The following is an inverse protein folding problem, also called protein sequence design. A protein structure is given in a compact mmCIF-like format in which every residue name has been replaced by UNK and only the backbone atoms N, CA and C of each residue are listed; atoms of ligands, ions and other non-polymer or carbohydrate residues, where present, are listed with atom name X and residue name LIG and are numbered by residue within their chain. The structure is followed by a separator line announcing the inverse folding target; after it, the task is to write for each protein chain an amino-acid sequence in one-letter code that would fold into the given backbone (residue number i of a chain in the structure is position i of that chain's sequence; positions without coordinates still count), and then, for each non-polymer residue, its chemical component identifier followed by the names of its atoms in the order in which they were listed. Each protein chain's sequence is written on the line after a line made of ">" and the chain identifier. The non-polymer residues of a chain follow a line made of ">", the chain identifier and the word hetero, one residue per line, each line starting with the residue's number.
data_IF_201875993514
#
_entry.id   IF_201875993514
#
_cell.length_a   1.000
_cell.length_b   1.000
_cell.length_c   1.000
_cell.angle_alpha   90.00
_cell.angle_beta   90.00
_cell.angle_gamma   90.00
#
_symmetry.space_group_name_H-M   'P 1'
#
loop_
_entity.id
_entity.type
_entity.pdbx_description
1 polymer ?
#
# COMPACT_ATOMS: atom_id res chain seq x y z
N UNK A 1 20.01 9.40 -27.58
CA UNK A 1 18.41 9.58 -27.21
C UNK A 1 17.91 8.60 -26.42
N UNK A 2 17.87 7.85 -27.14
CA UNK A 2 16.76 6.55 -26.58
C UNK A 2 17.52 5.91 -24.93
N UNK A 3 18.28 5.97 -25.39
CA UNK A 3 19.37 5.07 -24.21
C UNK A 3 19.03 6.09 -22.72
N UNK A 4 19.13 7.09 -22.57
CA UNK A 4 19.50 7.53 -21.55
C UNK A 4 17.35 7.84 -20.81
N UNK A 5 16.34 7.78 -21.91
CA UNK A 5 15.30 8.00 -21.28
C UNK A 5 14.88 6.80 -20.95
N UNK A 6 15.31 5.44 -21.73
CA UNK A 6 15.48 3.99 -21.04
C UNK A 6 15.83 3.71 -19.89
N UNK A 7 16.88 4.49 -19.42
CA UNK A 7 17.81 4.54 -17.87
C UNK A 7 17.01 5.07 -16.94
N UNK A 8 16.44 6.33 -17.50
CA UNK A 8 15.38 7.25 -16.34
C UNK A 8 14.56 5.94 -15.90
N UNK A 9 13.85 5.98 -16.95
CA UNK A 9 12.91 4.95 -16.54
C UNK A 9 13.06 3.50 -16.02
N UNK A 10 13.80 2.98 -15.97
CA UNK A 10 14.87 1.63 -14.76
C UNK A 10 14.81 2.09 -13.70
N UNK A 11 15.89 3.56 -13.61
CA UNK A 11 15.96 3.74 -12.44
C UNK A 11 14.35 4.35 -11.48
N UNK A 12 13.68 4.81 -11.91
CA UNK A 12 12.11 5.00 -11.54
C UNK A 12 11.56 3.57 -11.40
N UNK A 13 11.68 2.69 -11.62
CA UNK A 13 11.19 1.25 -11.37
C UNK A 13 12.21 0.90 -10.23
N UNK A 14 13.08 1.26 -10.49
CA UNK A 14 14.13 0.67 -9.22
C UNK A 14 13.85 1.05 -7.61
N UNK A 15 13.92 2.22 -8.03
CA UNK A 15 13.54 3.53 -6.69
C UNK A 15 12.06 3.23 -5.88
N UNK A 16 11.01 3.30 -7.23
CA UNK A 16 9.60 2.93 -6.63
C UNK A 16 9.54 1.61 -6.31
N UNK A 17 10.06 0.64 -6.56
CA UNK A 17 10.21 -0.75 -6.39
C UNK A 17 10.79 -0.86 -5.15
N UNK A 18 11.91 -0.56 -4.84
CA UNK A 18 12.44 -0.87 -3.43
C UNK A 18 11.92 0.15 -2.47
N UNK A 19 10.68 1.92 -2.53
CA UNK A 19 10.74 1.91 -1.50
C UNK A 19 8.79 1.70 -1.11
N UNK A 20 8.72 0.91 -2.28
CA UNK A 20 7.22 -0.11 -2.23
C UNK A 20 7.28 -1.01 -1.10
N UNK A 21 8.46 -2.38 -1.82
CA UNK A 21 8.72 -3.23 -0.38
C UNK A 21 9.30 -2.71 0.46
N UNK A 22 9.97 -1.94 0.53
CA UNK A 22 10.39 -0.99 2.19
C UNK A 22 9.08 -0.91 2.88
N UNK A 23 8.08 -0.26 2.30
CA UNK A 23 7.21 0.18 2.83
C UNK A 23 6.04 -0.90 3.17
N UNK A 24 5.85 -1.86 2.53
CA UNK A 24 5.17 -3.07 3.03
C UNK A 24 5.78 -3.85 3.52
N UNK A 25 6.90 -4.25 4.22
CA UNK A 25 7.70 -5.04 4.92
C UNK A 25 7.75 -4.42 5.96
N UNK A 26 7.87 -2.36 6.28
CA UNK A 26 7.37 -1.87 7.58
C UNK A 26 5.91 -1.95 7.48
N UNK A 27 4.64 -1.93 6.68
CA UNK A 27 3.90 -2.14 6.98
C UNK A 27 3.08 -3.37 7.62
N UNK A 28 3.59 -4.72 7.31
CA UNK A 28 3.51 -5.84 7.43
C UNK A 28 4.16 -6.12 9.17
N UNK A 29 5.40 -5.29 9.46
CA UNK A 29 5.43 -5.52 10.91
C UNK A 29 4.69 -4.86 11.73
N UNK A 30 4.37 -3.44 10.72
CA UNK A 30 3.91 -2.48 12.22
C UNK A 30 2.25 -3.83 12.05
N UNK A 31 1.97 -4.37 11.69
CA UNK A 31 0.55 -4.85 11.43
C UNK A 31 0.55 -6.32 12.36
N UNK A 32 1.47 -7.00 12.20
CA UNK A 32 2.25 -8.17 13.49
C UNK A 32 2.10 -7.60 15.00
N UNK A 33 2.54 -6.42 15.01
CA UNK A 33 3.29 -5.54 16.18
C UNK A 33 2.12 -5.63 16.76
N UNK A 34 1.16 -4.67 15.69
CA UNK A 34 -0.39 -4.65 16.37
C UNK A 34 -0.85 -5.40 16.95
N UNK A 35 -0.74 -7.17 16.84
CA UNK A 35 -1.53 -8.64 17.10
C UNK A 35 -1.30 -8.42 18.51
N UNK A 36 0.05 -8.46 18.97
CA UNK A 36 0.33 -8.08 20.22
C UNK A 36 0.27 -7.32 21.09
N UNK A 37 -0.81 -5.88 20.75
CA UNK A 37 -0.85 -5.33 21.53
C UNK A 37 -2.53 -5.85 22.50
N UNK A 38 -2.68 -5.24 23.90
CA UNK A 38 -4.27 -5.88 24.39
C UNK A 38 -5.19 -5.13 23.63
N UNK A 39 -6.25 -6.52 23.23
CA UNK A 39 -8.04 -5.66 22.56
C UNK A 39 -8.30 -5.25 24.08
N UNK A 40 -8.91 -3.81 23.29
CA UNK A 40 -10.33 -3.55 24.05
C UNK A 40 -11.65 -3.87 23.74
N UNK A 41 -11.58 -3.51 22.75
CA UNK A 41 -13.13 -3.48 21.89
C UNK A 41 -13.09 -4.03 20.54
N UNK A 42 -13.98 -4.97 20.01
CA UNK A 42 -14.24 -5.56 18.88
C UNK A 42 -15.69 -4.88 18.26
N UNK A 43 -15.47 -4.68 17.18
CA UNK A 43 -16.97 -4.30 16.13
C UNK A 43 -17.18 -5.59 14.75
N UNK A 44 -18.41 -6.07 14.81
CA UNK A 44 -18.33 -7.34 13.61
C UNK A 44 -17.68 -8.27 13.93
N UNK A 45 -17.25 -9.27 12.92
CA UNK A 45 -16.63 -10.27 12.92
C UNK A 45 -15.45 -10.10 12.89
N UNK A 46 -14.59 -9.03 13.24
CA UNK A 46 -12.85 -8.58 13.67
C UNK A 46 -11.94 -10.00 14.09
N UNK A 47 -13.09 -10.54 15.14
CA UNK A 47 -12.94 -11.48 16.15
C UNK A 47 -11.87 -13.09 15.12
N UNK A 48 -13.09 -13.10 14.46
CA UNK A 48 -13.15 -14.15 13.16
C UNK A 48 -11.88 -14.19 12.27
N UNK A 49 -11.94 -12.59 11.63
CA UNK A 49 -11.49 -12.32 10.40
C UNK A 49 -9.95 -11.67 10.33
N UNK A 50 -9.99 -11.15 11.68
CA UNK A 50 -8.43 -10.25 12.08
C UNK A 50 -7.61 -10.93 12.77
N UNK A 51 -7.56 -12.24 12.87
CA UNK A 51 -6.81 -13.55 13.60
C UNK A 51 -5.73 -13.45 12.58
N UNK A 52 -4.76 -13.22 13.70
CA UNK A 52 -2.66 -13.32 13.16
C UNK A 52 -2.67 -14.41 11.82
N UNK A 53 -3.45 -15.41 12.37
CA UNK A 53 -3.28 -16.92 10.88
C UNK A 53 -3.70 -15.96 9.86
N UNK A 54 -5.07 -15.90 9.83
CA UNK A 54 -5.79 -15.22 8.67
C UNK A 54 -5.21 -14.31 7.89
N UNK A 55 -4.62 -13.07 8.91
CA UNK A 55 -3.68 -12.28 8.52
C UNK A 55 -2.64 -12.57 7.52
N UNK A 56 -1.79 -13.99 7.74
CA UNK A 56 -0.59 -14.31 7.42
C UNK A 56 -0.69 -14.68 6.06
N UNK A 57 -2.08 -16.24 6.20
CA UNK A 57 -2.40 -16.52 4.95
C UNK A 57 -2.70 -15.29 3.65
N UNK A 58 -3.57 -14.41 4.46
CA UNK A 58 -3.64 -13.11 3.53
C UNK A 58 -2.93 -12.92 2.97
N UNK A 59 -2.12 -12.45 3.61
CA UNK A 59 -0.68 -11.55 2.95
C UNK A 59 0.23 -12.81 1.93
N UNK A 60 -0.04 -13.54 2.47
CA UNK A 60 1.15 -15.05 1.79
C UNK A 60 0.30 -14.98 0.16
N UNK A 61 -0.88 -15.20 0.45
CA UNK A 61 -2.30 -14.98 -0.90
C UNK A 61 -1.78 -13.47 -1.62
N UNK A 62 -1.93 -12.50 -1.03
CA UNK A 62 -1.48 -11.58 -1.70
C UNK A 62 -0.08 -11.54 -2.47
N UNK A 63 1.05 -11.35 -2.02
CA UNK A 63 2.27 -11.93 -2.25
C UNK A 63 2.44 -12.67 -3.68
N UNK A 64 1.74 -14.08 -3.63
CA UNK A 64 1.94 -15.27 -4.81
C UNK A 64 0.72 -14.58 -5.48
N UNK A 65 -0.26 -14.37 -5.65
CA UNK A 65 -1.21 -13.28 -6.57
C UNK A 65 -0.59 -12.29 -7.51
N UNK A 66 0.10 -11.35 -6.62
CA UNK A 66 1.14 -10.27 -7.18
C UNK A 66 2.26 -10.85 -7.82
N UNK A 67 2.88 -11.91 -7.45
CA UNK A 67 4.34 -12.53 -8.07
C UNK A 67 3.70 -13.11 -9.23
N UNK A 68 2.14 -14.15 -8.91
CA UNK A 68 2.03 -14.66 -10.52
C UNK A 68 1.87 -13.81 -11.33
N UNK A 69 1.34 -12.49 -11.35
CA UNK A 69 0.55 -11.42 -12.04
C UNK A 69 1.55 -10.45 -12.59
N UNK A 70 2.93 -10.83 -11.78
CA UNK A 70 4.04 -9.50 -12.44
C UNK A 70 4.11 -9.72 -13.78
N UNK A 71 3.11 -9.62 -14.68
CA UNK A 71 3.52 -9.60 -16.30
C UNK A 71 3.40 -8.48 -16.76
N UNK A 72 3.90 -7.80 -17.86
CA UNK A 72 3.59 -6.69 -18.46
C UNK A 72 2.11 -6.75 -19.20
N UNK A 73 1.68 -5.08 -18.93
CA UNK A 73 0.07 -4.78 -19.92
C UNK A 73 0.44 -5.65 -21.65
N UNK A 74 -0.49 -6.11 -22.12
CA UNK A 74 0.30 -6.06 -24.11
C UNK A 74 -0.64 -4.88 -24.39
N UNK A 75 0.00 -3.79 -23.86
CA UNK A 75 0.00 -1.66 -24.03
C UNK A 75 1.33 -1.45 -25.02
N UNK A 76 0.72 -1.07 -25.78
CA UNK A 76 1.82 -0.42 -26.77
C UNK A 76 1.87 1.72 -26.54
N UNK A 77 2.75 2.09 -26.17
CA UNK A 77 2.63 3.08 -25.96
C UNK A 77 3.72 4.18 -26.86
N UNK A 78 3.54 5.29 -27.39
CA UNK A 78 4.65 5.88 -28.12
C UNK A 78 5.71 6.15 -26.91
N UNK A 79 6.81 6.39 -27.66
CA UNK A 79 7.75 7.03 -26.29
C UNK A 79 7.73 7.49 -25.51
N UNK A 80 6.86 9.02 -26.06
CA UNK A 80 7.17 10.30 -24.97
C UNK A 80 5.85 10.16 -24.05
N UNK A 81 4.78 9.74 -24.28
CA UNK A 81 3.61 9.20 -23.66
C UNK A 81 4.26 8.26 -22.63
N UNK A 82 4.70 6.65 -22.83
CA UNK A 82 5.37 6.27 -22.24
C UNK A 82 6.06 6.94 -20.82
N UNK A 83 7.14 8.02 -21.10
CA UNK A 83 7.81 8.48 -20.38
C UNK A 83 6.77 9.27 -19.57
N UNK A 84 5.96 9.71 -19.85
CA UNK A 84 4.85 10.96 -19.04
C UNK A 84 4.31 10.01 -18.30
N UNK A 85 3.57 8.80 -18.55
CA UNK A 85 2.74 7.95 -17.64
C UNK A 85 3.54 7.31 -16.70
N UNK A 86 5.41 7.12 -16.88
CA UNK A 86 5.96 6.67 -15.95
C UNK A 86 5.77 7.67 -14.69
N UNK A 87 6.84 8.52 -15.29
CA UNK A 87 6.92 9.58 -14.31
C UNK A 87 5.35 10.26 -13.55
N UNK A 88 4.42 10.43 -14.10
CA UNK A 88 3.25 10.89 -13.33
C UNK A 88 2.67 9.52 -12.20
N UNK A 89 3.05 8.27 -12.91
CA UNK A 89 2.76 7.32 -12.09
C UNK A 89 3.72 7.26 -10.84
N UNK A 90 4.98 7.44 -10.71
CA UNK A 90 5.76 7.34 -10.16
C UNK A 90 5.63 8.31 -8.60
N UNK A 91 5.51 9.51 -9.51
CA UNK A 91 4.87 10.75 -8.60
C UNK A 91 3.66 10.53 -7.31
N UNK A 92 2.95 10.04 -8.01
CA UNK A 92 1.59 9.30 -7.84
C UNK A 92 1.97 7.97 -6.35
N UNK A 93 2.93 7.25 -6.97
CA UNK A 93 3.64 6.03 -6.17
C UNK A 93 4.08 6.50 -5.36
N UNK A 94 4.92 7.35 -4.92
CA UNK A 94 5.69 8.10 -3.99
C UNK A 94 4.39 8.59 -3.16
N UNK A 95 3.39 9.70 -3.64
CA UNK A 95 3.03 10.64 -2.65
C UNK A 95 2.14 9.95 -1.84
N UNK A 96 1.73 8.59 -2.42
CA UNK A 96 1.04 7.52 -2.10
C UNK A 96 1.94 6.97 -0.91
N UNK A 97 3.10 6.42 -1.05
CA UNK A 97 3.78 5.72 -0.10
C UNK A 97 4.15 6.75 1.18
N UNK A 98 4.75 7.98 0.98
CA UNK A 98 4.26 9.13 1.67
C UNK A 98 3.02 9.02 2.98
N UNK A 99 2.03 9.67 2.51
CA UNK A 99 0.61 9.18 3.23
C UNK A 99 0.38 8.33 3.73
N UNK A 100 0.44 7.20 3.27
CA UNK A 100 0.54 5.64 4.01
C UNK A 100 1.39 6.07 5.18
N UNK A 101 2.78 6.17 4.90
CA UNK A 101 4.01 6.06 6.49
C UNK A 101 3.82 7.32 7.48
N UNK A 102 3.00 8.71 6.94
CA UNK A 102 2.44 10.17 7.77
C UNK A 102 1.22 9.16 8.50
N UNK A 103 0.31 8.62 7.78
CA UNK A 103 -0.75 7.92 8.74
C UNK A 103 -0.74 6.79 9.53
N UNK A 104 0.27 6.18 8.77
CA UNK A 104 0.79 4.95 10.03
C UNK A 104 1.56 5.00 11.48
N UNK A 105 2.51 6.35 11.13
CA UNK A 105 3.06 6.85 12.41
C UNK A 105 2.27 7.77 12.97
N UNK A 106 1.00 7.95 12.44
CA UNK A 106 -0.02 9.39 13.29
C UNK A 106 -0.61 8.59 13.98
N UNK A 107 -1.01 7.42 13.37
CA UNK A 107 -1.88 6.45 14.54
C UNK A 107 -1.17 6.06 15.24
N UNK A 108 0.17 5.50 15.49
CA UNK A 108 1.04 4.96 16.28
C UNK A 108 0.65 3.89 17.04
N UNK A 109 0.44 3.33 18.48
CA UNK A 109 -0.01 2.80 19.22
C UNK A 109 -1.22 1.88 19.21
N UNK A 110 -2.27 3.52 17.99
CA UNK A 110 -3.74 3.37 17.79
C UNK A 110 -3.36 2.43 16.75
N UNK A 111 -2.97 2.00 15.82
CA UNK A 111 -2.79 1.14 14.87
C UNK A 111 -3.47 -0.49 14.79
N UNK A 112 -4.02 -0.74 14.11
CA UNK A 112 -4.37 -1.77 13.89
C UNK A 112 -4.98 -2.36 12.20
N UNK A 113 -4.90 -3.93 12.11
CA UNK A 113 -5.85 -3.87 10.86
C UNK A 113 -7.24 -4.09 11.24
N UNK A 114 -7.91 -3.45 9.85
CA UNK A 114 -9.46 -2.76 9.87
C UNK A 114 -9.85 -3.68 8.47
N UNK A 115 -11.10 -4.25 8.29
CA UNK A 115 -11.98 -4.60 7.05
C UNK A 115 -13.05 -4.01 7.38
N UNK A 116 -13.39 -4.26 6.14
CA UNK A 116 -15.35 -3.90 6.20
C UNK A 116 -16.06 -4.79 6.88
N UNK A 117 -15.77 -5.85 7.38
CA UNK A 117 -16.15 -6.35 7.58
C UNK A 117 -16.39 -6.54 9.76
N UNK A 118 -15.02 -5.61 10.06
CA UNK A 118 -15.23 -5.39 11.59
C UNK A 118 -13.80 -4.65 12.05
N UNK A 119 -13.47 -4.00 13.10
CA UNK A 119 -12.43 -3.91 14.13
C UNK A 119 -12.02 -4.00 14.49
N UNK A 120 -10.76 -4.16 15.38
CA UNK A 120 -10.40 -4.42 16.56
C UNK A 120 -9.31 -3.34 17.22
N UNK A 121 -10.32 -3.11 18.02
CA UNK A 121 -9.90 -1.71 18.92
C UNK A 121 -8.75 -1.94 19.82
N UNK A 122 -7.61 -1.24 20.39
CA UNK A 122 -6.47 -1.52 21.66
C UNK A 122 -7.65 -1.19 22.64
N UNK A 123 -7.01 -1.93 24.01
CA UNK A 123 -7.43 -1.16 25.25
C UNK A 123 -7.81 0.26 25.40
N UNK A 124 -6.55 1.17 25.49
CA UNK A 124 -6.32 2.19 24.80
C UNK A 124 -6.59 2.91 24.02
N UNK A 125 -7.34 2.53 23.15
CA UNK A 125 -7.48 3.19 21.62
C UNK A 125 -8.03 4.49 22.11
N UNK A 126 -7.56 5.41 21.31
CA UNK A 126 -8.17 6.88 21.39
C UNK A 126 -8.35 7.51 19.70
N UNK A 127 -9.35 8.12 19.34
CA UNK A 127 -9.64 8.97 18.26
C UNK A 127 -8.31 10.12 18.03
N UNK A 128 -7.99 9.53 16.69
CA UNK A 128 -6.68 10.51 16.36
C UNK A 128 -7.33 11.41 15.12
N UNK A 129 -7.39 12.55 15.51
CA UNK A 129 -7.91 13.77 14.76
C UNK A 129 -6.79 14.53 14.18
N UNK A 130 -5.42 14.58 14.12
CA UNK A 130 -4.26 15.27 13.50
C UNK A 130 -3.64 14.50 12.43
N UNK A 131 -2.73 15.08 11.86
CA UNK A 131 -1.93 15.19 10.84
C UNK A 131 -2.97 14.83 9.58
N UNK A 132 -2.72 13.31 8.84
CA UNK A 132 -3.28 13.61 7.51
C UNK A 132 -5.07 12.97 8.00
N UNK A 133 -5.25 12.73 9.43
CA UNK A 133 -6.21 12.46 9.81
C UNK A 133 -7.41 13.65 10.17
N UNK A 134 -6.65 14.92 9.73
CA UNK A 134 -7.24 16.00 10.27
C UNK A 134 -8.30 16.70 8.70
N UNK A 135 -7.51 15.69 7.94
CA UNK A 135 -8.22 16.12 6.48
C UNK A 135 -8.99 15.46 5.83
N UNK A 136 -8.49 13.72 6.10
CA UNK A 136 -9.31 12.52 5.67
C UNK A 136 -9.42 11.53 6.50
N UNK A 137 -10.46 10.76 6.42
CA UNK A 137 -10.53 10.15 7.91
C UNK A 137 -10.28 8.81 7.52
N UNK A 138 -9.47 8.25 6.55
CA UNK A 138 -9.23 6.94 6.43
C UNK A 138 -7.92 7.28 5.18
N UNK A 139 -6.94 8.22 5.27
CA UNK A 139 -5.91 8.30 4.38
C UNK A 139 -4.64 7.30 4.23
N UNK A 140 -5.06 6.14 4.80
CA UNK A 140 -4.13 5.45 4.28
C UNK A 140 -4.98 4.38 3.49
N UNK A 141 -6.12 3.87 3.49
CA UNK A 141 -6.34 3.41 2.31
C UNK A 141 -6.62 4.15 1.55
N UNK A 142 -6.81 5.43 1.29
CA UNK A 142 -6.93 6.05 0.01
C UNK A 142 -5.13 6.20 -0.55
N UNK A 143 -4.48 5.85 -0.07
CA UNK A 143 -3.08 5.87 0.40
C UNK A 143 -2.65 4.95 -0.54
N UNK A 144 -3.48 3.24 -0.20
CA UNK A 144 -3.08 2.28 -0.60
C UNK A 144 -4.21 2.38 -2.12
N UNK A 145 -5.13 2.64 -2.16
CA UNK A 145 -5.78 3.14 -3.74
C UNK A 145 -4.93 3.84 -4.73
N UNK A 146 -4.32 4.60 -4.03
CA UNK A 146 -3.58 6.07 -4.98
C UNK A 146 -1.85 5.15 -5.17
N UNK A 147 -1.21 3.51 -4.43
CA UNK A 147 -0.20 3.03 -4.76
C UNK A 147 -1.04 1.88 -5.54
N UNK A 148 -2.15 1.62 -6.19
CA UNK A 148 -2.42 0.58 -7.10
C UNK A 148 -2.45 1.51 -8.49
N UNK A 149 -3.02 2.51 -8.34
CA UNK A 149 -2.81 3.40 -9.52
C UNK A 149 -1.87 3.90 -10.61
N UNK A 150 -1.09 4.86 -9.00
CA UNK A 150 0.34 5.03 -9.81
C UNK A 150 1.15 3.89 -9.52
N UNK A 151 1.44 2.77 -9.08
CA UNK A 151 2.06 1.42 -9.61
C UNK A 151 1.72 0.94 -11.54
N UNK A 152 0.41 1.03 -11.32
CA UNK A 152 -0.72 0.78 -12.31
C UNK A 152 -0.04 1.58 -13.78
N UNK A 153 -0.13 2.64 -13.66
CA UNK A 153 0.95 3.84 -14.53
C UNK A 153 2.57 3.51 -15.00
N UNK A 154 2.77 3.29 -13.80
CA UNK A 154 4.18 3.15 -13.58
C UNK A 154 4.87 1.77 -14.44
N UNK A 155 4.21 0.74 -13.61
CA UNK A 155 5.03 -1.02 -14.09
C UNK A 155 4.07 -1.43 -15.32
N UNK A 156 2.56 -1.04 -15.52
CA UNK A 156 2.01 -1.22 -16.48
C UNK A 156 1.61 -2.92 -16.54
N UNK A 157 2.07 -3.39 -15.53
CA UNK A 157 1.54 -4.99 -15.28
C UNK A 157 0.15 -5.06 -14.39
N UNK A 158 -0.06 -6.49 -14.64
CA UNK A 158 -1.26 -7.43 -14.61
C UNK A 158 -1.52 -6.51 -13.01
N UNK A 159 -0.30 -7.09 -12.11
CA UNK A 159 -0.48 -6.97 -10.45
C UNK A 159 -0.86 -5.73 -10.17
N UNK A 160 -0.53 -4.96 -10.90
CA UNK A 160 -0.84 -3.22 -10.05
C UNK A 160 -1.96 -3.15 -10.77
N UNK A 161 -3.28 -3.83 -12.11
CA UNK A 161 -4.23 -3.37 -12.61
C UNK A 161 -4.99 -4.12 -11.95
N UNK A 162 -4.63 -5.31 -10.88
CA UNK A 162 -5.42 -6.12 -10.24
C UNK A 162 -5.39 -5.71 -8.41
N UNK A 163 -4.27 -4.58 -8.19
CA UNK A 163 -4.03 -3.65 -7.46
C UNK A 163 -5.35 -2.50 -7.08
N UNK A 164 -5.17 -2.01 -8.55
CA UNK A 164 -6.18 -0.24 -8.68
C UNK A 164 -7.25 -0.43 -8.66
#
# INVERSE_FOLDING_TARGET
>A
MPNLLTSLEVDLYWLCGIAGLATLAYALYNMLLAQSRPAGHHTGSAHQVLRTRYLVIATLLFLFIGYILWRPLPLKLPWLLQLAVSILGAVIFLASLVLYLWGLRTLGENFNASSGFGVRLHQAHRLVTHGPYAYIRHPMYLAVIWVGWGGLLLYRTWAMLFLA
#
